data_IF_525280823705
#
_entry.id   IF_525280823705
#
_cell.length_a   1.000
_cell.length_b   1.000
_cell.length_c   1.000
_cell.angle_alpha   90.00
_cell.angle_beta   90.00
_cell.angle_gamma   90.00
#
_symmetry.space_group_name_H-M   'P 1'
#
loop_
_entity.id
_entity.type
_entity.pdbx_description
1 polymer ?
#
# COMPACT_ATOMS: atom_id res chain seq x y z
N UNK A 1 24.45 21.44 1.38
CA UNK A 1 24.24 20.61 1.58
C UNK A 1 24.07 19.64 2.84
N UNK A 2 22.45 19.44 2.50
CA UNK A 2 21.32 18.84 3.39
C UNK A 2 21.64 17.37 3.92
N UNK A 3 22.34 17.01 5.17
CA UNK A 3 22.42 15.90 5.00
C UNK A 3 21.06 15.16 5.73
N UNK A 4 20.15 14.76 4.29
CA UNK A 4 19.01 13.88 4.97
C UNK A 4 19.33 12.85 5.63
N UNK A 5 18.93 12.50 7.06
CA UNK A 5 19.01 11.24 7.74
C UNK A 5 18.06 10.82 7.18
N UNK A 6 18.48 9.13 6.83
CA UNK A 6 17.52 8.05 6.42
C UNK A 6 17.14 7.41 7.66
N UNK A 7 15.97 8.19 7.76
CA UNK A 7 14.83 7.68 8.84
C UNK A 7 14.72 5.82 8.43
N UNK A 8 15.69 5.12 9.15
CA UNK A 8 15.91 4.10 9.36
C UNK A 8 14.59 2.97 10.20
N UNK A 9 13.77 3.17 9.56
CA UNK A 9 12.47 3.00 10.14
C UNK A 9 11.72 1.77 9.99
N UNK A 10 12.39 0.74 9.39
CA UNK A 10 12.12 -0.96 9.25
C UNK A 10 12.45 -1.92 10.39
N UNK A 11 13.63 -1.41 10.99
CA UNK A 11 14.30 -2.35 11.76
C UNK A 11 14.15 -2.24 12.93
N UNK A 12 13.34 -1.18 13.87
CA UNK A 12 13.84 -0.47 14.77
C UNK A 12 12.65 -0.60 15.89
N UNK A 13 11.30 -0.78 15.24
CA UNK A 13 10.23 -1.24 16.28
C UNK A 13 9.76 -2.17 16.32
N UNK A 14 10.40 -3.22 16.48
CA UNK A 14 10.37 -4.77 17.17
C UNK A 14 11.15 -4.75 18.18
N UNK A 15 10.59 -4.81 19.60
CA UNK A 15 11.73 -4.81 20.78
C UNK A 15 11.71 -7.04 20.51
N UNK A 16 12.65 -7.35 20.08
CA UNK A 16 13.30 -8.63 20.45
C UNK A 16 12.28 -9.52 19.95
N UNK A 17 11.21 -9.82 18.82
CA UNK A 17 10.73 -11.25 18.39
C UNK A 17 11.77 -11.41 17.10
N UNK A 18 12.44 -12.22 17.32
CA UNK A 18 13.68 -12.71 16.27
C UNK A 18 12.81 -13.02 15.09
N UNK A 19 12.94 -12.08 13.77
CA UNK A 19 12.36 -11.90 12.55
C UNK A 19 12.71 -13.32 11.87
N UNK A 20 11.76 -14.03 11.34
CA UNK A 20 12.16 -15.53 10.67
C UNK A 20 11.03 -15.96 9.80
N UNK A 21 12.00 -16.33 8.25
CA UNK A 21 10.89 -16.95 7.48
C UNK A 21 10.50 -18.09 7.28
N UNK A 22 9.26 -18.85 7.30
CA UNK A 22 9.01 -20.03 6.94
C UNK A 22 8.67 -19.75 5.70
N UNK A 23 8.21 -21.95 5.97
CA UNK A 23 7.35 -22.27 4.69
C UNK A 23 6.75 -23.98 4.78
N UNK A 24 5.79 -24.11 4.57
CA UNK A 24 5.51 -25.38 5.00
C UNK A 24 6.43 -26.98 4.26
N UNK A 25 6.89 -27.43 5.32
CA UNK A 25 7.49 -28.91 5.06
C UNK A 25 6.75 -29.73 4.20
N UNK A 26 7.92 -30.38 3.65
CA UNK A 26 6.72 -31.09 2.30
C UNK A 26 6.17 -30.31 1.12
N UNK A 27 6.36 -29.39 0.86
CA UNK A 27 6.00 -28.18 -0.37
C UNK A 27 6.43 -29.12 -1.40
N UNK A 28 5.61 -29.63 -2.49
CA UNK A 28 6.06 -30.09 -3.44
C UNK A 28 6.37 -29.36 -4.95
N UNK A 29 7.53 -29.67 -5.62
CA UNK A 29 7.62 -28.52 -7.14
C UNK A 29 6.75 -28.92 -8.20
N UNK A 30 6.34 -29.87 -8.21
CA UNK A 30 5.01 -30.43 -9.23
C UNK A 30 3.68 -29.83 -8.61
N UNK A 31 4.11 -29.39 -7.63
CA UNK A 31 2.47 -28.47 -6.91
C UNK A 31 2.53 -26.81 -6.50
N UNK A 32 4.34 -26.80 -7.35
CA UNK A 32 4.57 -25.07 -7.30
C UNK A 32 4.59 -24.71 -5.90
N UNK A 33 4.69 -25.76 -5.13
CA UNK A 33 5.41 -24.83 -3.14
C UNK A 33 4.04 -25.43 -2.37
N UNK A 34 2.93 -26.26 -3.18
CA UNK A 34 1.77 -26.42 -2.12
C UNK A 34 2.25 -27.76 -1.37
N UNK A 35 2.19 -27.34 -0.17
CA UNK A 35 2.33 -28.87 0.41
C UNK A 35 0.63 -29.18 1.33
N UNK A 36 0.29 -30.48 0.67
CA UNK A 36 -0.71 -30.57 1.04
C UNK A 36 -1.65 -30.93 2.97
N UNK A 37 -0.35 -31.64 3.16
CA UNK A 37 -0.63 -31.87 4.32
C UNK A 37 0.00 -31.18 5.78
N UNK A 38 0.23 -29.76 5.02
CA UNK A 38 0.87 -29.14 6.36
C UNK A 38 1.55 -29.09 8.11
N UNK A 39 2.16 -30.44 7.86
CA UNK A 39 2.58 -31.23 8.86
C UNK A 39 3.41 -30.89 9.87
N UNK A 40 4.36 -29.79 9.02
CA UNK A 40 5.37 -29.07 10.09
C UNK A 40 5.95 -27.84 9.58
N UNK A 41 6.38 -26.78 9.75
CA UNK A 41 7.17 -26.12 9.53
C UNK A 41 8.88 -25.93 8.96
N UNK A 42 9.10 -25.48 8.37
CA UNK A 42 10.94 -25.41 7.92
C UNK A 42 10.99 -23.64 8.59
N UNK A 43 11.46 -23.27 9.12
CA UNK A 43 11.80 -21.90 9.56
C UNK A 43 13.27 -21.60 9.77
N UNK A 44 13.76 -20.57 9.82
CA UNK A 44 14.67 -19.82 8.93
C UNK A 44 14.68 -18.60 9.58
N UNK A 45 16.01 -18.09 10.60
CA UNK A 45 16.10 -16.84 10.95
C UNK A 45 16.33 -15.99 9.81
N UNK A 46 15.73 -14.53 9.80
CA UNK A 46 16.25 -13.37 8.41
C UNK A 46 17.58 -13.12 8.51
N UNK A 47 17.98 -13.04 9.49
CA UNK A 47 19.84 -12.97 9.48
C UNK A 47 20.44 -13.80 8.85
N UNK A 48 20.40 -15.34 9.09
CA UNK A 48 20.75 -16.13 8.37
C UNK A 48 20.13 -16.25 6.84
N UNK A 49 19.23 -15.83 7.00
CA UNK A 49 18.86 -15.81 5.16
C UNK A 49 19.43 -15.00 4.78
N UNK A 50 19.75 -13.51 5.09
CA UNK A 50 19.95 -13.07 4.74
C UNK A 50 21.34 -12.88 4.75
N UNK A 51 22.39 -13.29 5.30
CA UNK A 51 23.55 -13.50 5.12
C UNK A 51 24.50 -14.46 3.92
N UNK A 52 22.92 -15.58 4.33
CA UNK A 52 23.30 -16.39 3.11
C UNK A 52 23.73 -16.56 1.58
N UNK A 53 24.76 -17.58 1.27
CA UNK A 53 25.00 -16.83 -0.07
C UNK A 53 23.79 -17.11 -0.92
N UNK A 54 23.89 -16.28 -2.26
CA UNK A 54 23.00 -16.43 -3.45
C UNK A 54 23.47 -17.27 -4.29
N UNK A 55 22.80 -18.33 -5.03
CA UNK A 55 23.25 -19.25 -6.09
C UNK A 55 21.81 -19.30 -6.83
N UNK A 56 22.23 -19.38 -8.38
CA UNK A 56 21.52 -19.44 -9.59
C UNK A 56 20.36 -20.93 -9.36
N UNK A 57 19.53 -21.04 -9.53
CA UNK A 57 18.78 -22.36 -9.47
C UNK A 57 19.10 -23.31 -10.78
N UNK A 58 18.69 -24.50 -10.62
CA UNK A 58 19.72 -24.96 -11.62
C UNK A 58 18.72 -25.36 -12.96
N UNK A 59 17.35 -24.63 -13.14
CA UNK A 59 16.54 -24.34 -13.90
C UNK A 59 16.69 -23.27 -14.68
N UNK A 60 17.44 -23.51 -16.05
CA UNK A 60 17.38 -21.89 -16.42
C UNK A 60 16.37 -20.77 -17.03
N UNK A 61 15.55 -21.47 -16.99
CA UNK A 61 14.14 -20.51 -17.40
C UNK A 61 13.65 -20.06 -15.42
N UNK A 62 14.37 -20.30 -14.39
CA UNK A 62 13.83 -20.02 -12.77
C UNK A 62 12.82 -21.01 -12.49
N UNK A 63 12.48 -21.05 -11.49
CA UNK A 63 11.70 -22.25 -10.87
C UNK A 63 9.98 -21.19 -10.55
N UNK A 64 9.08 -22.23 -10.93
CA UNK A 64 7.90 -21.01 -11.25
C UNK A 64 7.32 -21.61 -9.66
N UNK A 65 6.44 -20.54 -9.27
CA UNK A 65 6.07 -21.01 -7.68
C UNK A 65 4.37 -20.53 -7.78
N UNK A 66 3.43 -20.91 -6.67
CA UNK A 66 2.72 -20.19 -6.57
C UNK A 66 2.17 -19.34 -5.47
N UNK A 67 3.39 -18.66 -4.88
CA UNK A 67 3.57 -17.57 -3.99
C UNK A 67 3.10 -16.46 -4.57
N UNK A 68 2.00 -15.90 -4.81
CA UNK A 68 1.41 -14.69 -4.78
C UNK A 68 2.18 -13.56 -4.78
N UNK A 69 2.03 -12.50 -5.51
CA UNK A 69 2.25 -11.41 -5.77
C UNK A 69 1.35 -10.08 -6.29
N UNK A 70 0.79 -9.18 -5.25
CA UNK A 70 0.18 -8.36 -5.82
C UNK A 70 -0.14 -7.28 -6.92
N UNK A 71 -0.81 -7.12 -7.87
CA UNK A 71 -1.10 -6.30 -9.12
C UNK A 71 -0.39 -4.83 -8.58
N UNK A 72 -1.25 -4.62 -7.57
CA UNK A 72 -0.57 -2.87 -6.73
C UNK A 72 0.77 -2.79 -6.55
N UNK A 73 1.03 -4.05 -5.63
CA UNK A 73 2.81 -3.93 -5.55
C UNK A 73 3.62 -4.32 -7.19
N UNK A 74 2.79 -4.67 -8.26
CA UNK A 74 3.80 -4.87 -9.50
C UNK A 74 3.59 -3.94 -9.94
N UNK A 75 3.03 -2.94 -10.21
CA UNK A 75 2.52 -1.67 -10.42
C UNK A 75 3.54 -0.54 -9.91
N UNK A 76 3.62 -0.77 -8.98
CA UNK A 76 4.29 0.04 -8.05
C UNK A 76 5.91 -0.04 -8.30
N UNK A 77 6.44 -1.27 -8.34
CA UNK A 77 7.50 -1.63 -8.88
C UNK A 77 7.78 -1.38 -10.20
N UNK A 78 7.10 -1.43 -11.06
CA UNK A 78 7.11 -0.83 -12.21
C UNK A 78 7.54 0.45 -12.54
N UNK A 79 6.61 1.29 -11.84
CA UNK A 79 7.02 2.69 -11.40
C UNK A 79 8.13 3.53 -10.97
N UNK A 80 8.50 2.60 -10.02
CA UNK A 80 10.02 3.42 -9.46
C UNK A 80 11.20 2.59 -10.50
N UNK A 81 10.98 1.71 -10.86
CA UNK A 81 11.77 1.23 -11.31
C UNK A 81 12.02 1.67 -13.65
N UNK A 82 10.77 2.48 -13.63
CA UNK A 82 11.11 3.14 -14.56
C UNK A 82 12.01 3.59 -15.48
N UNK A 83 12.95 4.59 -14.72
CA UNK A 83 14.03 5.08 -15.06
C UNK A 83 15.40 4.74 -15.13
N UNK A 84 15.11 3.53 -14.45
CA UNK A 84 15.93 2.35 -14.13
C UNK A 84 16.46 2.06 -12.73
N UNK A 85 17.31 1.58 -11.75
CA UNK A 85 17.76 0.77 -10.57
C UNK A 85 16.92 1.65 -9.46
N UNK A 86 16.02 1.70 -9.03
CA UNK A 86 15.67 2.67 -7.73
C UNK A 86 15.83 2.13 -6.17
N UNK A 87 16.29 3.34 -5.53
CA UNK A 87 16.84 3.01 -4.25
C UNK A 87 15.47 3.22 -3.05
N UNK A 88 15.21 2.30 -2.39
CA UNK A 88 14.01 2.13 -1.32
C UNK A 88 14.61 1.75 -0.12
N UNK A 89 14.65 2.67 1.07
CA UNK A 89 15.02 2.17 2.56
C UNK A 89 16.23 1.41 2.26
N UNK A 90 17.16 1.72 1.48
CA UNK A 90 18.84 0.81 1.51
C UNK A 90 18.83 0.01 0.69
N UNK A 91 17.64 -0.76 0.23
CA UNK A 91 17.18 -1.91 -0.77
C UNK A 91 18.07 -0.96 -2.11
N UNK A 92 18.19 -1.83 -3.19
CA UNK A 92 18.11 -1.44 -4.54
C UNK A 92 17.20 -2.49 -5.39
N UNK A 93 16.26 -2.32 -6.28
CA UNK A 93 15.73 -2.40 -7.26
C UNK A 93 15.33 -2.03 -8.49
N UNK A 94 16.13 -3.06 -9.72
CA UNK A 94 16.25 -2.53 -10.68
C UNK A 94 15.74 -4.14 -11.38
N UNK A 95 15.00 -3.61 -12.65
CA UNK A 95 14.65 -3.87 -13.91
C UNK A 95 15.34 -4.56 -14.29
N UNK A 96 15.67 -6.18 -14.46
CA UNK A 96 16.65 -6.98 -15.57
C UNK A 96 16.00 -7.77 -16.50
N UNK A 97 16.76 -7.83 -17.62
CA UNK A 97 16.23 -9.39 -18.20
C UNK A 97 17.16 -10.61 -17.50
N UNK A 98 16.59 -11.19 -17.07
CA UNK A 98 16.94 -13.12 -16.75
C UNK A 98 16.54 -13.97 -17.36
N UNK A 99 17.84 -14.18 -17.87
CA UNK A 99 17.73 -15.76 -18.72
C UNK A 99 16.71 -14.96 -20.08
N UNK A 100 16.79 -14.21 -20.44
CA UNK A 100 15.84 -13.38 -22.01
C UNK A 100 14.45 -13.32 -21.17
N UNK A 101 13.69 -13.41 -19.91
CA UNK A 101 12.82 -12.77 -19.60
C UNK A 101 12.89 -11.77 -18.49
N UNK A 102 12.15 -10.86 -18.67
CA UNK A 102 11.86 -9.83 -17.96
C UNK A 102 11.55 -9.90 -16.48
N UNK A 103 12.40 -9.49 -15.84
CA UNK A 103 12.64 -9.82 -14.18
C UNK A 103 12.94 -8.07 -13.96
N UNK A 104 13.06 -8.35 -12.33
CA UNK A 104 13.87 -8.04 -11.17
C UNK A 104 15.03 -8.15 -10.61
N UNK A 105 15.68 -7.61 -9.81
CA UNK A 105 16.67 -7.37 -9.06
C UNK A 105 16.63 -7.00 -7.71
N UNK A 106 16.37 -7.71 -6.76
CA UNK A 106 16.45 -7.05 -5.96
C UNK A 106 17.78 -7.03 -4.25
N UNK A 107 17.96 -6.26 -4.26
CA UNK A 107 19.52 -6.34 -2.94
C UNK A 107 19.10 -5.51 -2.06
N UNK A 108 20.29 -5.85 -0.74
CA UNK A 108 20.62 -4.85 0.32
C UNK A 108 21.92 -4.96 0.48
N UNK A 109 22.84 -3.77 -0.42
CA UNK A 109 23.83 -3.59 -0.35
C UNK A 109 25.25 -3.68 0.90
N UNK A 110 24.19 -3.13 2.19
CA UNK A 110 24.65 -3.36 3.26
C UNK A 110 24.90 -4.49 3.66
N UNK A 111 24.21 -5.58 3.35
CA UNK A 111 24.17 -7.06 3.53
C UNK A 111 25.00 -7.90 3.25
N UNK A 112 24.83 -7.54 1.34
CA UNK A 112 25.34 -8.23 0.37
C UNK A 112 23.95 -9.44 0.23
N UNK A 113 22.36 -8.83 0.53
CA UNK A 113 21.94 -9.72 0.00
C UNK A 113 21.67 -9.52 -1.77
N UNK A 114 21.21 -10.25 -2.08
CA UNK A 114 20.76 -10.64 -3.44
C UNK A 114 19.69 -11.66 -4.03
N UNK A 115 18.49 -11.52 -3.94
CA UNK A 115 17.77 -12.32 -5.48
C UNK A 115 17.54 -11.54 -6.77
N UNK A 116 17.03 -12.60 -7.43
CA UNK A 116 16.28 -12.69 -8.99
C UNK A 116 15.22 -13.40 -9.17
N UNK A 117 14.14 -12.77 -9.41
CA UNK A 117 12.65 -13.12 -9.85
C UNK A 117 12.31 -11.94 -10.78
N UNK A 118 11.33 -13.50 -11.57
CA UNK A 118 10.24 -12.90 -12.07
C UNK A 118 8.80 -12.82 -11.77
N UNK A 119 7.78 -11.81 -12.25
CA UNK A 119 6.49 -12.19 -11.92
C UNK A 119 5.33 -11.98 -13.60
N UNK A 120 5.09 -13.53 -13.22
CA UNK A 120 4.36 -13.88 -14.15
C UNK A 120 2.37 -13.99 -13.85
N UNK A 121 2.06 -13.90 -15.32
CA UNK A 121 0.58 -14.29 -14.37
C UNK A 121 0.44 -15.73 -14.55
N UNK A 122 -0.35 -16.48 -13.84
CA UNK A 122 -0.58 -17.95 -13.38
C UNK A 122 -0.69 -18.69 -14.71
N UNK A 123 -0.21 -19.97 -14.87
CA UNK A 123 -0.47 -20.69 -15.96
C UNK A 123 -1.61 -21.43 -15.91
N UNK A 124 -2.18 -22.49 -16.33
CA UNK A 124 -2.98 -23.08 -16.46
C UNK A 124 -2.66 -24.42 -15.63
N UNK A 125 -1.72 -24.94 -15.42
CA UNK A 125 -1.47 -25.69 -14.35
C UNK A 125 -1.43 -25.47 -12.82
N UNK A 126 -0.98 -24.06 -12.57
CA UNK A 126 -1.38 -23.59 -11.24
C UNK A 126 -2.87 -23.24 -10.56
N UNK A 127 -3.59 -22.60 -11.95
CA UNK A 127 -5.21 -22.59 -11.99
C UNK A 127 -5.72 -23.87 -11.91
N UNK A 128 -5.58 -25.27 -12.44
CA UNK A 128 -5.76 -26.45 -12.20
C UNK A 128 -5.73 -26.81 -11.02
N UNK A 129 -4.51 -26.83 -10.16
CA UNK A 129 -4.53 -26.94 -8.44
C UNK A 129 -5.58 -26.43 -8.17
N UNK A 130 -5.55 -24.64 -7.92
CA UNK A 130 -6.57 -24.41 -7.49
C UNK A 130 -7.67 -24.79 -7.41
N UNK A 131 -8.25 -25.25 -9.15
CA UNK A 131 -9.19 -26.01 -9.00
C UNK A 131 -9.89 -27.46 -8.55
N UNK A 132 -8.73 -28.47 -8.29
CA UNK A 132 -8.00 -29.41 -7.94
C UNK A 132 -8.40 -29.30 -5.89
N UNK A 133 -7.91 -28.07 -5.15
CA UNK A 133 -7.73 -27.89 -4.07
C UNK A 133 -9.34 -27.55 -3.64
N UNK A 134 -10.11 -27.09 -4.47
CA UNK A 134 -11.15 -26.40 -3.58
C UNK A 134 -12.49 -27.01 -4.40
N UNK A 135 -12.33 -28.11 -5.10
CA UNK A 135 -13.56 -28.73 -6.00
C UNK A 135 -14.84 -28.84 -5.11
N UNK A 136 -14.85 -29.55 -4.03
CA UNK A 136 -16.08 -29.40 -3.11
C UNK A 136 -16.31 -28.06 -2.54
N UNK A 137 -15.97 -26.81 -2.71
CA UNK A 137 -15.99 -25.45 -1.96
C UNK A 137 -16.38 -24.28 -2.97
N UNK A 138 -17.06 -24.43 -4.21
CA UNK A 138 -17.45 -23.57 -4.98
C UNK A 138 -17.21 -22.14 -4.73
N UNK A 139 -17.37 -21.47 -3.52
CA UNK A 139 -17.08 -20.53 -3.12
C UNK A 139 -15.32 -20.07 -3.18
N UNK A 140 -15.49 -20.25 -2.20
CA UNK A 140 -13.35 -20.67 -2.41
C UNK A 140 -12.75 -21.13 -3.13
N UNK A 141 -13.35 -21.52 -4.29
CA UNK A 141 -13.20 -22.16 -5.51
C UNK A 141 -12.65 -21.33 -6.53
N UNK A 142 -13.78 -19.84 -6.66
CA UNK A 142 -14.45 -19.04 -7.55
C UNK A 142 -13.12 -17.88 -6.61
N UNK A 143 -13.15 -17.50 -5.51
CA UNK A 143 -12.74 -16.51 -4.63
C UNK A 143 -11.05 -16.25 -4.91
N UNK A 144 -10.55 -17.65 -5.10
CA UNK A 144 -8.68 -17.96 -4.73
C UNK A 144 -8.81 -18.15 -6.12
N UNK A 145 -9.13 -18.38 -7.25
CA UNK A 145 -9.22 -18.32 -8.70
C UNK A 145 -9.27 -16.68 -9.08
N UNK A 146 -9.85 -15.89 -9.33
CA UNK A 146 -10.08 -14.47 -9.04
C UNK A 146 -8.99 -13.83 -8.20
N UNK A 147 -8.31 -14.07 -7.48
CA UNK A 147 -7.78 -13.81 -6.79
C UNK A 147 -6.05 -13.70 -7.16
N UNK A 148 -6.26 -15.24 -7.55
CA UNK A 148 -4.62 -15.20 -8.45
C UNK A 148 -4.46 -14.93 -9.74
N UNK A 149 -6.12 -15.21 -10.73
CA UNK A 149 -6.48 -14.43 -11.79
C UNK A 149 -6.12 -12.66 -11.90
N UNK A 150 -5.94 -12.21 -11.06
CA UNK A 150 -6.17 -10.51 -10.85
C UNK A 150 -4.29 -10.11 -10.51
N UNK A 151 -3.93 -10.93 -9.45
CA UNK A 151 -2.37 -10.69 -9.30
C UNK A 151 -1.60 -11.92 -10.09
N UNK A 152 -0.21 -12.25 -9.61
CA UNK A 152 0.75 -12.45 -10.15
C UNK A 152 1.45 -13.76 -9.34
N UNK A 153 2.17 -14.61 -10.16
CA UNK A 153 3.06 -15.84 -8.83
C UNK A 153 4.33 -15.43 -9.55
N UNK A 154 5.38 -15.87 -8.68
CA UNK A 154 6.63 -15.38 -8.36
C UNK A 154 7.44 -16.63 -9.09
N UNK A 155 8.18 -16.04 -10.09
CA UNK A 155 9.86 -17.20 -10.66
C UNK A 155 10.76 -16.45 -10.17
N UNK A 156 11.39 -17.59 -9.63
CA UNK A 156 12.65 -17.55 -8.80
C UNK A 156 13.49 -18.07 -9.67
N UNK A 157 14.88 -16.73 -9.80
CA UNK A 157 16.23 -17.22 -10.87
C UNK A 157 17.29 -17.35 -9.81
N UNK A 158 17.43 -17.02 -9.04
CA UNK A 158 18.61 -16.91 -7.86
C UNK A 158 18.17 -16.72 -6.68
N UNK A 159 18.35 -17.51 -5.65
CA UNK A 159 17.83 -18.04 -4.00
C UNK A 159 19.19 -18.07 -3.36
N UNK A 160 18.55 -18.07 -1.67
CA UNK A 160 19.62 -17.98 -0.81
C UNK A 160 19.89 -19.45 -0.23
N UNK A 161 21.01 -20.26 -0.31
CA UNK A 161 21.95 -21.14 -0.30
C UNK A 161 21.35 -21.44 1.54
N UNK A 162 20.63 -21.29 1.94
CA UNK A 162 20.47 -21.34 3.81
C UNK A 162 20.68 -22.92 4.65
N UNK A 163 20.05 -23.61 3.86
CA UNK A 163 19.42 -24.77 4.62
C UNK A 163 21.03 -25.77 4.39
N UNK A 164 21.50 -25.38 3.59
CA UNK A 164 23.02 -26.74 3.03
C UNK A 164 23.83 -26.34 2.61
N UNK A 165 24.74 -25.24 3.03
CA UNK A 165 25.18 -24.24 2.45
C UNK A 165 26.56 -25.06 1.69
N UNK A 166 27.22 -26.19 2.25
CA UNK A 166 28.04 -26.76 1.74
C UNK A 166 27.75 -27.53 0.47
N UNK A 167 26.56 -28.02 0.15
CA UNK A 167 26.18 -28.67 -1.24
C UNK A 167 25.94 -27.42 -2.56
N UNK A 168 26.35 -26.03 -2.19
CA UNK A 168 26.80 -25.25 -3.32
C UNK A 168 25.26 -25.52 -4.30
N UNK A 169 24.21 -25.44 -3.51
CA UNK A 169 23.58 -25.77 -4.76
C UNK A 169 22.15 -25.44 -3.91
N UNK A 170 21.08 -24.72 -4.61
CA UNK A 170 19.82 -24.44 -4.11
C UNK A 170 18.58 -25.73 -4.34
N UNK A 171 17.75 -26.14 -3.01
CA UNK A 171 17.11 -26.57 -3.18
C UNK A 171 15.76 -26.37 -3.20
N UNK A 172 14.21 -26.81 -3.42
CA UNK A 172 13.05 -26.31 -4.00
C UNK A 172 12.70 -25.83 -2.56
N UNK A 173 13.15 -25.82 -1.06
CA UNK A 173 12.47 -25.47 0.19
C UNK A 173 13.29 -23.85 -0.53
N UNK A 174 14.34 -23.72 -0.37
CA UNK A 174 15.17 -22.79 -0.61
C UNK A 174 14.84 -21.84 -1.40
N UNK A 175 14.05 -21.97 -2.96
CA UNK A 175 13.52 -21.63 -3.83
C UNK A 175 12.00 -20.69 -2.97
N UNK A 176 11.20 -22.19 -2.24
CA UNK A 176 10.21 -21.21 -1.66
C UNK A 176 10.18 -20.20 -0.44
N UNK A 177 11.68 -20.34 0.23
CA UNK A 177 11.98 -19.71 1.36
C UNK A 177 12.05 -18.21 0.63
N UNK A 178 12.89 -17.96 -0.22
CA UNK A 178 13.46 -17.09 -1.67
C UNK A 178 11.43 -16.27 -2.24
N UNK A 179 10.70 -17.15 -2.56
CA UNK A 179 9.43 -16.52 -2.94
C UNK A 179 8.74 -15.93 -2.05
N UNK A 180 8.86 -16.53 -1.08
CA UNK A 180 7.85 -16.15 0.41
C UNK A 180 8.57 -14.66 0.74
N UNK A 181 9.84 -14.44 0.63
CA UNK A 181 10.41 -13.55 0.93
C UNK A 181 9.88 -12.18 0.63
N UNK A 182 9.80 -12.43 -1.24
CA UNK A 182 9.58 -11.31 -1.60
C UNK A 182 8.24 -11.37 -2.13
N UNK A 183 7.59 -12.36 -1.35
CA UNK A 183 5.77 -12.80 -1.78
C UNK A 183 4.74 -12.02 -0.99
N UNK A 184 3.63 -11.57 -1.56
CA UNK A 184 2.32 -11.04 -0.47
C UNK A 184 2.46 -11.80 1.01
N UNK A 185 2.00 -10.99 2.01
CA UNK A 185 1.81 -11.54 3.54
C UNK A 185 0.75 -12.48 3.70
N UNK A 186 -0.20 -12.33 2.39
CA UNK A 186 -1.40 -13.57 2.39
C UNK A 186 -1.44 -14.01 1.60
N UNK A 187 -1.06 -15.48 1.63
CA UNK A 187 -1.25 -16.23 0.67
C UNK A 187 -3.03 -17.37 0.44
N UNK A 188 -3.09 -17.23 -0.27
CA UNK A 188 -4.59 -17.67 -0.39
C UNK A 188 -4.88 -19.67 -1.20
N UNK A 189 -3.98 -19.93 -1.91
CA UNK A 189 -3.66 -21.12 -1.85
C UNK A 189 -3.75 -21.81 -1.05
N UNK A 190 -4.83 -22.77 -0.56
CA UNK A 190 -4.35 -24.00 1.07
C UNK A 190 -2.93 -24.97 0.62
N UNK A 191 -2.21 -24.58 1.46
CA UNK A 191 -0.50 -25.44 1.49
C UNK A 191 0.44 -24.42 1.09
N UNK A 192 0.30 -23.03 0.59
CA UNK A 192 1.43 -22.12 0.55
C UNK A 192 1.19 -21.26 2.17
N UNK A 193 2.21 -21.09 1.87
CA UNK A 193 2.79 -20.24 3.74
C UNK A 193 2.56 -18.97 3.27
N UNK A 194 2.18 -17.87 3.91
CA UNK A 194 2.08 -16.98 4.00
C UNK A 194 3.88 -16.11 4.01
N UNK A 195 3.87 -15.07 3.02
CA UNK A 195 5.18 -14.35 2.65
C UNK A 195 5.40 -13.40 3.70
N UNK A 196 6.76 -12.93 3.39
CA UNK A 196 7.28 -11.78 4.45
C UNK A 196 6.55 -10.55 4.35
N UNK A 197 6.24 -10.42 2.93
CA UNK A 197 5.93 -9.13 2.43
C UNK A 197 6.94 -7.89 2.23
N UNK A 198 8.08 -8.42 1.49
CA UNK A 198 9.35 -7.28 1.45
C UNK A 198 8.52 -5.77 0.70
N UNK A 199 7.67 -6.33 -0.44
CA UNK A 199 7.52 -5.66 -1.38
C UNK A 199 6.02 -4.64 -0.53
N UNK A 200 5.30 -5.01 0.39
CA UNK A 200 3.79 -4.70 0.99
C UNK A 200 3.68 -2.97 0.82
N UNK A 201 5.03 -3.13 1.61
CA UNK A 201 5.37 -0.79 1.48
C UNK A 201 5.43 -0.33 0.46
N UNK A 202 6.09 -1.06 -0.99
CA UNK A 202 6.57 0.14 -1.81
C UNK A 202 5.62 0.49 -2.53
N UNK A 203 4.44 0.64 -2.53
CA UNK A 203 3.10 1.21 -2.36
C UNK A 203 2.93 2.36 -2.10
N UNK A 204 3.51 2.43 -0.82
CA UNK A 204 3.27 3.58 0.39
C UNK A 204 4.54 4.60 -0.38
N UNK A 205 5.56 4.20 -1.04
CA UNK A 205 6.68 4.77 -1.22
C UNK A 205 6.63 5.35 -2.56
N UNK A 206 5.61 4.66 -3.36
CA UNK A 206 5.43 5.43 -4.64
C UNK A 206 4.68 6.60 -4.51
N UNK A 207 3.66 6.49 -3.52
CA UNK A 207 3.01 7.43 -3.23
C UNK A 207 2.88 9.04 -2.79
N UNK A 208 4.67 8.46 -1.79
CA UNK A 208 4.97 9.40 -1.26
C UNK A 208 6.39 9.99 -2.51
N UNK A 209 6.54 9.32 -3.05
CA UNK A 209 7.51 10.28 -4.54
C UNK A 209 6.84 11.08 -5.13
N UNK A 210 5.42 10.55 -5.62
CA UNK A 210 4.57 11.18 -6.66
C UNK A 210 3.85 12.32 -5.11
N UNK A 211 3.90 12.45 -4.36
CA UNK A 211 3.36 13.57 -3.68
C UNK A 211 4.57 14.40 -3.35
N UNK A 212 5.80 14.02 -3.39
CA UNK A 212 7.37 14.74 -2.78
C UNK A 212 7.12 15.64 -4.07
N UNK A 213 7.35 15.35 -4.99
CA UNK A 213 7.45 15.70 -6.53
C UNK A 213 6.17 16.85 -6.39
N UNK A 214 4.97 16.59 -5.94
CA UNK A 214 3.99 17.19 -6.29
C UNK A 214 3.75 18.70 -4.58
N UNK A 215 4.89 18.17 -3.96
CA UNK A 215 5.07 19.01 -2.73
C UNK A 215 6.09 20.47 -2.83
N UNK A 216 7.37 19.82 -3.78
CA UNK A 216 8.16 20.65 -4.72
C UNK A 216 7.78 21.72 -5.49
N UNK A 217 6.09 21.50 -6.01
CA UNK A 217 5.75 22.26 -7.02
C UNK A 217 4.55 23.47 -5.73
N UNK A 218 4.35 22.82 -4.95
CA UNK A 218 2.82 23.56 -4.04
C UNK A 218 2.91 23.71 -2.32
N UNK A 219 4.37 23.71 -1.96
CA UNK A 219 4.44 23.78 -0.73
C UNK A 219 3.69 23.29 0.32
N UNK A 220 2.71 22.58 0.65
CA UNK A 220 1.63 21.96 1.12
C UNK A 220 2.34 21.01 2.03
N UNK A 221 1.84 20.80 3.09
CA UNK A 221 2.42 20.11 4.47
C UNK A 221 2.25 18.82 4.26
N UNK A 222 3.90 18.11 5.28
CA UNK A 222 3.78 16.86 5.48
C UNK A 222 2.57 16.48 6.07
N UNK A 223 2.75 15.36 6.29
CA UNK A 223 1.99 14.30 7.34
C UNK A 223 2.65 14.18 8.41
N UNK A 224 1.90 14.18 10.06
CA UNK A 224 3.18 14.68 11.35
C UNK A 224 2.76 12.80 11.18
N UNK A 225 1.56 12.27 11.25
CA UNK A 225 1.23 11.24 11.70
C UNK A 225 0.89 9.92 11.17
N UNK A 226 0.55 8.89 10.58
CA UNK A 226 -0.07 7.78 9.90
C UNK A 226 -0.07 8.03 8.28
N UNK A 227 1.16 8.53 7.85
CA UNK A 227 1.34 8.65 6.37
C UNK A 227 1.27 7.92 5.45
N UNK A 228 1.29 6.36 5.96
CA UNK A 228 1.33 5.15 5.24
C UNK A 228 -0.21 4.87 5.07
N UNK A 229 -0.86 5.37 5.63
CA UNK A 229 -2.17 4.76 5.99
C UNK A 229 -3.16 6.18 4.94
N UNK A 230 -2.68 7.20 5.36
CA UNK A 230 -3.34 8.51 4.55
C UNK A 230 -2.75 7.63 3.00
N UNK A 231 -1.88 7.55 2.85
CA UNK A 231 -1.36 7.42 1.06
C UNK A 231 -1.93 5.98 0.24
N UNK A 232 -2.34 5.44 0.96
CA UNK A 232 -2.69 4.24 1.01
C UNK A 232 -3.86 4.07 0.38
N UNK A 233 -4.62 4.79 1.14
CA UNK A 233 -6.43 5.08 1.54
C UNK A 233 -6.31 6.33 0.12
N UNK A 234 -5.68 7.18 0.40
CA UNK A 234 -6.25 8.12 -1.42
C UNK A 234 -6.09 7.31 -2.54
N UNK A 235 -4.61 6.22 -2.47
CA UNK A 235 -4.48 5.71 -3.54
C UNK A 235 -5.71 4.52 -3.62
N UNK A 236 -6.48 4.00 -2.83
CA UNK A 236 -7.51 3.33 -3.00
C UNK A 236 -8.64 3.42 -3.54
N UNK A 237 -8.87 4.56 -3.36
CA UNK A 237 -9.99 5.72 -3.65
C UNK A 237 -10.01 5.96 -4.99
N UNK A 238 -8.73 6.02 -5.24
CA UNK A 238 -8.01 6.59 -6.87
C UNK A 238 -8.31 5.23 -7.80
N UNK A 239 -8.59 4.01 -7.34
CA UNK A 239 -8.56 3.15 -8.16
C UNK A 239 -10.12 2.19 -8.41
N UNK A 240 -10.75 2.78 -7.37
CA UNK A 240 -12.65 2.76 -7.41
C UNK A 240 -12.54 3.48 -9.46
N UNK A 241 -13.54 3.15 -9.90
CA UNK A 241 -14.37 3.57 -10.90
C UNK A 241 -15.16 4.35 -10.74
N UNK A 242 -15.24 5.87 -11.37
CA UNK A 242 -16.04 6.55 -10.98
C UNK A 242 -15.01 7.53 -10.57
N UNK A 243 -16.01 9.25 -9.91
CA UNK A 243 -15.35 10.31 -9.37
C UNK A 243 -14.85 10.14 -8.16
N UNK A 244 -13.35 10.39 -8.09
CA UNK A 244 -12.69 10.84 -6.73
C UNK A 244 -13.21 11.17 -5.81
N UNK A 245 -14.01 12.23 -5.73
CA UNK A 245 -15.14 12.89 -4.99
C UNK A 245 -15.84 12.18 -3.80
N UNK A 246 -16.67 11.69 -5.29
CA UNK A 246 -18.07 10.71 -4.72
C UNK A 246 -17.21 9.67 -3.90
N UNK A 247 -16.31 9.00 -4.75
CA UNK A 247 -15.81 7.83 -3.67
C UNK A 247 -14.85 7.80 -2.76
N UNK A 248 -14.52 9.46 -2.71
CA UNK A 248 -14.34 9.69 -1.06
C UNK A 248 -15.00 9.87 -0.45
N UNK A 249 -16.31 10.63 -0.47
CA UNK A 249 -17.56 10.47 0.22
C UNK A 249 -18.17 8.89 0.74
N UNK A 250 -18.40 8.37 -0.07
CA UNK A 250 -18.38 6.75 -0.20
C UNK A 250 -17.68 6.10 1.05
N UNK A 251 -16.92 6.50 1.23
CA UNK A 251 -15.61 5.91 2.25
C UNK A 251 -15.93 6.55 3.78
N UNK A 252 -16.33 7.77 3.54
CA UNK A 252 -16.31 8.08 4.49
C UNK A 252 -17.87 8.32 5.27
N UNK A 253 -18.99 7.89 4.23
CA UNK A 253 -20.72 7.97 5.26
C UNK A 253 -20.69 6.91 5.87
N UNK A 254 -19.60 5.61 5.73
CA UNK A 254 -19.91 4.18 6.26
C UNK A 254 -18.96 5.07 8.05
N UNK A 255 -18.03 5.93 8.22
CA UNK A 255 -17.13 6.22 9.31
C UNK A 255 -17.76 7.07 10.41
N UNK A 256 -18.00 8.20 9.69
CA UNK A 256 -18.25 9.75 10.71
C UNK A 256 -19.81 9.32 11.14
N UNK A 257 -19.12 8.63 13.09
CA UNK A 257 -20.13 9.30 14.06
C UNK A 257 -19.62 10.42 14.53
N UNK A 258 -21.23 11.47 15.43
CA UNK A 258 -20.50 12.26 15.75
C UNK A 258 -20.63 12.25 16.91
N UNK A 259 -19.16 13.07 17.61
CA UNK A 259 -19.38 13.45 18.97
C UNK A 259 -19.64 14.78 19.14
N UNK A 260 -19.86 15.46 19.99
CA UNK A 260 -19.87 16.51 20.67
C UNK A 260 -18.63 17.19 20.86
N UNK A 261 -18.48 18.55 19.90
CA UNK A 261 -17.01 19.17 19.85
C UNK A 261 -16.53 19.36 20.77
N UNK A 262 -15.34 18.35 20.39
CA UNK A 262 -14.28 18.31 21.38
C UNK A 262 -13.28 20.02 21.28
N UNK A 263 -12.94 20.33 22.37
CA UNK A 263 -12.18 22.00 22.33
C UNK A 263 -10.94 21.71 20.82
N UNK A 264 -10.55 20.21 20.56
CA UNK A 264 -9.20 20.02 20.26
C UNK A 264 -9.71 19.49 18.51
N UNK A 265 -8.92 19.97 17.59
CA UNK A 265 -9.24 20.10 16.46
C UNK A 265 -8.66 18.77 16.07
N UNK A 266 -9.11 17.37 15.22
CA UNK A 266 -9.11 15.96 15.25
C UNK A 266 -7.95 16.54 13.68
N UNK A 267 -6.47 15.86 14.09
CA UNK A 267 -5.40 16.08 12.72
C UNK A 267 -6.39 15.14 11.24
N UNK A 268 -6.09 15.47 10.25
CA UNK A 268 -7.08 14.89 9.08
C UNK A 268 -5.88 13.23 9.56
N UNK A 269 -5.08 13.13 9.65
CA UNK A 269 -4.22 11.92 9.77
C UNK A 269 -4.66 11.23 11.02
N UNK A 270 -5.41 11.46 11.54
CA UNK A 270 -5.73 10.94 13.16
C UNK A 270 -7.52 10.42 12.48
N UNK A 271 -8.00 11.15 12.10
CA UNK A 271 -8.99 11.21 11.45
C UNK A 271 -9.37 9.88 10.51
N UNK A 272 -8.30 9.65 9.46
CA UNK A 272 -8.54 8.43 9.20
C UNK A 272 -8.71 7.51 9.86
N UNK A 273 -8.04 7.29 11.06
CA UNK A 273 -8.09 6.02 11.77
C UNK A 273 -9.11 5.53 12.69
N UNK A 274 -9.31 6.92 13.30
CA UNK A 274 -10.50 6.83 14.56
C UNK A 274 -11.67 6.38 13.58
N UNK A 275 -12.29 7.67 12.40
CA UNK A 275 -13.20 7.72 11.75
C UNK A 275 -14.35 8.55 12.45
N UNK A 276 -13.85 9.54 13.67
CA UNK A 276 -14.76 10.53 14.38
C UNK A 276 -14.09 11.42 14.07
N UNK A 277 -15.17 12.56 15.01
CA UNK A 277 -14.20 14.16 14.56
C UNK A 277 -15.63 15.12 14.78
N UNK A 278 -15.58 15.71 14.53
CA UNK A 278 -16.94 17.34 14.78
C UNK A 278 -17.13 17.68 13.21
N UNK A 279 -17.84 17.96 12.85
CA UNK A 279 -18.22 18.60 11.23
C UNK A 279 -17.13 19.86 10.53
N UNK A 280 -15.82 20.10 11.54
CA UNK A 280 -14.74 21.42 11.34
C UNK A 280 -14.08 20.17 10.87
N UNK A 281 -13.40 19.01 11.93
CA UNK A 281 -12.67 17.73 11.46
C UNK A 281 -12.93 17.10 10.42
N UNK A 282 -14.30 16.93 10.33
CA UNK A 282 -14.64 16.43 9.03
C UNK A 282 -13.83 17.17 7.42
N UNK A 283 -14.46 18.38 7.36
CA UNK A 283 -14.40 19.67 6.74
C UNK A 283 -12.63 19.42 6.39
N UNK A 284 -11.64 19.71 6.95
CA UNK A 284 -10.68 19.64 7.08
C UNK A 284 -9.92 18.57 6.62
N UNK A 285 -10.37 17.20 6.75
CA UNK A 285 -10.09 16.25 6.43
C UNK A 285 -10.13 15.81 4.48
N UNK A 286 -11.77 16.61 4.17
CA UNK A 286 -11.23 16.75 3.15
C UNK A 286 -10.52 17.19 2.26
N UNK A 287 -10.98 18.78 3.26
CA UNK A 287 -9.69 19.71 2.42
C UNK A 287 -8.38 19.32 2.23
N UNK A 288 -7.71 18.43 3.32
CA UNK A 288 -5.95 17.89 3.06
C UNK A 288 -6.05 17.13 1.86
N UNK A 289 -7.11 16.22 1.70
CA UNK A 289 -7.33 15.22 0.52
C UNK A 289 -7.04 15.92 -1.12
N UNK A 290 -8.05 16.78 -0.96
CA UNK A 290 -8.35 17.44 -2.34
C UNK A 290 -7.38 18.43 -2.61
N UNK A 291 -6.98 19.37 -1.54
CA UNK A 291 -5.62 19.55 -1.99
C UNK A 291 -4.27 18.68 -2.33
N UNK A 292 -4.29 17.56 -1.93
CA UNK A 292 -3.28 16.73 -2.48
C UNK A 292 -3.85 16.26 -3.29
N UNK A 293 -4.83 16.23 -3.97
CA UNK A 293 -5.25 15.85 -5.14
C UNK A 293 -5.29 17.05 -6.32
N UNK A 294 -4.47 17.98 -5.91
CA UNK A 294 -4.24 19.11 -6.81
C UNK A 294 -5.87 20.12 -7.34
N UNK A 295 -6.84 19.98 -6.66
CA UNK A 295 -7.77 20.32 -6.68
C UNK A 295 -7.35 21.82 -5.67
N UNK A 296 -8.54 23.06 -6.26
CA UNK A 296 -7.72 24.42 -5.25
C UNK A 296 -9.38 24.06 -4.09
N UNK A 297 -9.23 23.61 -3.28
CA UNK A 297 -10.13 23.70 -1.86
C UNK A 297 -10.17 24.95 -1.12
N UNK A 298 -11.25 25.42 -1.16
CA UNK A 298 -11.59 26.33 0.32
C UNK A 298 -12.47 25.73 1.20
N UNK A 299 -11.99 25.65 2.71
CA UNK A 299 -12.94 25.47 3.40
C UNK A 299 -13.93 27.12 4.13
N UNK A 300 -14.91 26.63 4.39
CA UNK A 300 -16.08 27.59 4.71
C UNK A 300 -17.13 27.25 6.18
N UNK A 301 -16.80 28.18 6.45
CA UNK A 301 -17.86 28.32 7.58
C UNK A 301 -18.97 29.24 7.62
N UNK A 302 -20.35 28.26 7.84
CA UNK A 302 -21.80 28.59 7.57
C UNK A 302 -22.53 28.83 8.69
N UNK A 303 -22.93 30.32 8.88
CA UNK A 303 -23.76 30.19 10.58
C UNK A 303 -25.35 29.54 9.62
N UNK A 304 -25.73 28.79 10.80
CA UNK A 304 -27.16 28.23 11.02
C UNK A 304 -28.21 29.34 11.10
N UNK A 305 -29.28 29.21 10.30
CA UNK A 305 -30.15 30.87 10.81
C UNK A 305 -30.88 30.04 11.69
N UNK A 306 -30.81 31.30 12.60
CA UNK A 306 -31.17 30.78 13.94
C UNK A 306 -30.69 30.31 15.05
N UNK A 307 -29.79 29.96 14.56
CA UNK A 307 -29.14 29.15 16.31
C UNK A 307 -27.20 29.80 16.15
N UNK A 308 -26.67 29.36 17.12
CA UNK A 308 -25.17 29.55 17.33
C UNK A 308 -24.31 29.09 16.48
N UNK A 309 -24.78 28.03 16.11
CA UNK A 309 -24.18 26.92 15.26
C UNK A 309 -23.68 27.30 13.84
N UNK A 310 -21.75 26.59 13.39
CA UNK A 310 -21.69 26.27 12.38
C UNK A 310 -21.79 25.10 11.48
N UNK A 311 -22.16 25.23 10.54
CA UNK A 311 -22.18 24.26 9.12
C UNK A 311 -20.74 24.38 8.66
N UNK A 312 -19.92 23.46 7.85
CA UNK A 312 -18.67 23.38 7.84
C UNK A 312 -19.09 22.45 6.34
N UNK A 313 -17.89 23.32 5.33
CA UNK A 313 -17.83 22.90 3.78
C UNK A 313 -16.43 23.45 3.35
N UNK A 314 -15.83 21.84 2.96
CA UNK A 314 -14.93 21.83 2.06
C UNK A 314 -15.36 21.95 0.41
N UNK A 315 -15.49 23.82 0.22
CA UNK A 315 -15.79 24.13 -1.65
C UNK A 315 -14.12 23.49 -2.34
N UNK A 316 -14.47 23.17 -3.31
CA UNK A 316 -13.22 23.10 -4.35
C UNK A 316 -13.34 23.02 -5.85
N UNK A 317 -12.66 23.14 -6.63
CA UNK A 317 -12.29 23.32 -8.24
C UNK A 317 -11.47 22.52 -8.73
N UNK A 318 -11.50 21.54 -10.06
CA UNK A 318 -10.82 21.28 -11.08
C UNK A 318 -10.22 22.13 -11.76
N UNK A 319 -8.48 22.87 -11.60
CA UNK A 319 -8.24 23.97 -12.43
C UNK A 319 -8.79 25.05 -12.13
N UNK A 320 -8.30 26.11 -12.96
CA UNK A 320 -8.06 27.95 -12.78
C UNK A 320 -9.93 28.14 -13.18
N UNK A 321 -10.47 27.30 -14.20
CA UNK A 321 -11.55 27.51 -14.79
C UNK A 321 -12.74 26.79 -14.34
N UNK A 322 -12.71 25.82 -13.48
CA UNK A 322 -13.48 24.85 -13.04
C UNK A 322 -15.04 25.62 -12.08
N UNK A 323 -15.84 25.00 -12.21
CA UNK A 323 -17.36 25.14 -11.56
C UNK A 323 -16.74 24.80 -10.23
N UNK A 324 -16.76 25.71 -9.58
CA UNK A 324 -16.58 24.94 -7.79
C UNK A 324 -18.49 24.11 -7.48
N UNK A 325 -17.56 22.94 -6.54
CA UNK A 325 -18.20 21.94 -6.20
C UNK A 325 -17.75 21.93 -4.69
N UNK A 326 -19.30 21.51 -3.79
CA UNK A 326 -18.74 21.58 -2.31
C UNK A 326 -18.94 20.10 -1.67
N UNK A 327 -18.04 19.72 -0.73
CA UNK A 327 -18.18 18.70 0.14
C UNK A 327 -18.82 18.87 1.46
N UNK A 328 -19.82 18.45 1.99
CA UNK A 328 -20.33 18.35 3.27
C UNK A 328 -20.57 17.06 3.63
N UNK A 329 -20.64 17.09 5.21
CA UNK A 329 -20.82 15.79 5.53
C UNK A 329 -22.47 15.45 5.23
N UNK A 330 -23.37 16.42 4.66
CA UNK A 330 -24.84 16.03 4.19
C UNK A 330 -24.71 15.15 2.41
N UNK A 331 -23.33 15.35 2.02
CA UNK A 331 -22.89 15.20 0.69
C UNK A 331 -22.14 16.09 0.21
N UNK A 332 -22.34 15.50 -1.30
CA UNK A 332 -21.39 16.78 -2.49
C UNK A 332 -22.70 17.86 -3.24
N UNK A 333 -22.63 19.26 -2.72
CA UNK A 333 -23.22 20.30 -3.72
C UNK A 333 -22.21 20.74 -4.53
N UNK A 334 -23.02 20.37 -5.87
CA UNK A 334 -22.96 20.67 -7.24
C UNK A 334 -23.06 21.78 -7.71
N UNK A 335 -21.65 22.96 -8.42
CA UNK A 335 -22.07 24.46 -8.79
C UNK A 335 -22.25 25.29 -7.47
N UNK A 336 -21.70 24.76 -6.28
CA UNK A 336 -21.55 25.57 -4.86
C UNK A 336 -21.19 26.94 -5.32
N UNK A 337 -20.44 27.12 -6.09
CA UNK A 337 -20.32 28.98 -6.40
C UNK A 337 -21.22 29.93 -7.16
N UNK A 338 -22.41 28.98 -8.42
CA UNK A 338 -23.91 29.47 -8.00
C UNK A 338 -24.72 29.65 -7.19
N UNK A 339 -24.81 28.46 -5.89
CA UNK A 339 -25.16 28.40 -5.18
C UNK A 339 -25.10 29.15 -3.70
N UNK A 340 -23.77 29.20 -3.28
CA UNK A 340 -22.63 30.29 -2.64
C UNK A 340 -23.08 31.61 -2.13
N UNK A 341 -23.52 32.36 -3.92
CA UNK A 341 -24.08 33.69 -3.91
C UNK A 341 -25.23 33.74 -3.99
N UNK A 342 -26.37 32.68 -4.50
CA UNK A 342 -27.73 32.66 -4.41
C UNK A 342 -28.14 32.52 -3.48
N UNK A 343 -27.67 31.19 -1.93
CA UNK A 343 -27.80 31.15 -1.07
C UNK A 343 -28.03 32.03 -0.19
N UNK A 344 -27.98 33.59 -0.40
CA UNK A 344 -28.19 34.63 0.65
C UNK A 344 -26.69 34.26 2.00
N UNK A 345 -26.34 32.94 2.12
CA UNK A 345 -25.88 32.56 3.32
C UNK A 345 -24.63 33.13 3.54
N UNK A 346 -24.17 34.19 4.56
CA UNK A 346 -22.90 34.70 5.04
C UNK A 346 -21.99 33.50 5.47
N UNK A 347 -20.84 33.25 4.71
CA UNK A 347 -19.96 32.37 5.22
C UNK A 347 -18.26 33.15 5.46
N UNK A 348 -17.90 32.18 5.99
CA UNK A 348 -16.42 33.11 6.50
C UNK A 348 -15.71 32.37 5.96
N UNK A 349 -14.34 32.28 5.09
CA UNK A 349 -13.62 31.39 4.80
C UNK A 349 -12.56 30.82 5.70
N UNK A 350 -11.91 30.25 6.25
CA UNK A 350 -11.03 30.03 7.07
C UNK A 350 -9.94 29.25 6.52
N UNK A 351 -8.99 29.94 7.27
CA UNK A 351 -7.29 29.31 7.19
C UNK A 351 -7.15 27.86 7.46
N UNK A 352 -6.92 27.33 6.66
CA UNK A 352 -6.91 26.26 6.87
C UNK A 352 -5.29 25.69 7.54
N UNK A 353 -4.28 26.39 6.75
CA UNK A 353 -3.13 25.82 7.46
C UNK A 353 -2.92 26.99 9.03
N UNK A 354 -3.44 27.59 9.00
CA UNK A 354 -4.17 28.17 10.38
C UNK A 354 -4.25 26.77 11.65
N UNK A 355 -5.38 26.69 11.10
CA UNK A 355 -6.26 25.32 11.54
C UNK A 355 -5.13 24.06 11.58
N UNK A 356 -4.35 23.68 10.82
CA UNK A 356 -3.37 22.63 10.99
C UNK A 356 -1.93 22.69 11.74
N UNK A 357 -2.19 24.24 12.02
CA UNK A 357 -0.69 24.35 12.67
C UNK A 357 -1.44 24.13 13.93
N UNK A 358 -2.46 24.83 14.68
CA UNK A 358 -2.82 24.77 15.71
C UNK A 358 -3.91 23.56 16.19
N UNK A 359 -3.99 22.75 15.49
CA UNK A 359 -4.43 21.38 15.69
C UNK A 359 -3.30 20.28 16.35
N UNK A 360 -4.15 19.67 17.82
CA UNK A 360 -3.15 18.81 18.38
C UNK A 360 -3.69 17.63 18.44
N UNK A 361 -2.88 16.47 18.22
CA UNK A 361 -3.03 15.05 18.48
C UNK A 361 -3.60 14.51 19.58
N UNK A 362 -4.85 13.88 19.37
CA UNK A 362 -5.90 13.74 20.03
C UNK A 362 -4.77 12.56 21.27
N UNK A 363 -4.38 11.53 20.27
CA UNK A 363 -3.58 10.47 21.38
C UNK A 363 -1.90 10.45 20.92
N UNK A 364 -1.27 11.55 21.37
CA UNK A 364 0.14 11.63 21.28
C UNK A 364 1.40 10.66 21.63
#
# INVERSE_FOLDING_TARGET
>A
MVLITPALLLLTGFAAAQQTLSVYRGAQAELFGRAPDRNSLLTVSLDDFMAAETLPVLQPLGVPTAVVFSSLSREALEEITKAGPAEVEGSVIERKTVNGLPGYRFSFPRTGFEVSFALEKPDKPVLDQIGQVYRKNLYWRRAVMEHYQDNYIIRIFEAKNVLDPGKKAVTFEEVLLTASFVGDSDQWLWGIHDGFGVFNEITFEVSKRQNWFYKAYDNYRDYRENAAKMYNRIRNLEQIDGDFVENLLMYLSDRTAETELTETLVMPEEFIETGFGSPLDFACFVYDILRRKRMEPVLLAMKNAGTEDYSFLTAYRTGKDGLWSGVSRQGLVKNAGDSLSSLGMAYTILDAEALFTAGRFINP
#
